data_IF_970627202108
#
_entry.id   IF_970627202108
#
_cell.length_a   1.000
_cell.length_b   1.000
_cell.length_c   1.000
_cell.angle_alpha   90.00
_cell.angle_beta   90.00
_cell.angle_gamma   90.00
#
_symmetry.space_group_name_H-M   'P 1'
#
loop_
_entity.id
_entity.type
_entity.pdbx_description
1 polymer ?
#
# COMPACT_ATOMS: atom_id res chain seq x y z
N UNK A 1 -0.72 -62.49 9.48
CA UNK A 1 -1.42 -60.86 9.71
C UNK A 1 0.04 -60.04 9.94
N UNK A 2 0.49 -59.19 9.32
CA UNK A 2 1.30 -58.37 10.05
C UNK A 2 0.73 -57.22 9.77
N UNK A 3 0.95 -56.44 11.16
CA UNK A 3 0.56 -55.24 11.52
C UNK A 3 1.93 -54.43 10.70
N UNK A 4 0.73 -53.06 10.41
CA UNK A 4 1.62 -52.28 9.52
C UNK A 4 1.53 -50.57 10.93
N UNK A 5 2.79 -50.81 11.37
CA UNK A 5 3.33 -49.80 12.36
C UNK A 5 4.21 -48.30 11.84
N UNK A 6 3.02 -47.83 11.20
CA UNK A 6 3.32 -46.79 10.96
C UNK A 6 4.35 -45.82 11.98
N UNK A 7 5.57 -45.24 11.87
CA UNK A 7 5.97 -44.70 12.68
C UNK A 7 5.25 -43.02 12.65
N UNK A 8 5.15 -42.45 13.92
CA UNK A 8 4.84 -41.19 14.70
C UNK A 8 6.29 -40.47 14.10
N UNK A 9 5.46 -39.47 13.46
CA UNK A 9 7.01 -38.37 13.18
C UNK A 9 7.26 -37.72 14.74
N UNK A 10 8.60 -37.39 14.88
CA UNK A 10 8.95 -37.11 15.73
C UNK A 10 8.61 -35.51 15.60
N UNK A 11 7.59 -34.84 17.03
CA UNK A 11 7.49 -33.74 17.25
C UNK A 11 8.54 -33.05 17.36
N UNK A 12 8.60 -31.94 16.26
CA UNK A 12 9.85 -31.23 16.13
C UNK A 12 9.87 -30.12 17.10
N UNK A 13 10.15 -30.48 18.28
CA UNK A 13 9.73 -29.20 18.98
C UNK A 13 10.98 -27.78 19.29
N UNK A 14 12.37 -28.65 18.53
CA UNK A 14 12.98 -27.05 18.26
C UNK A 14 12.41 -25.59 17.50
N UNK A 15 11.68 -26.23 16.59
CA UNK A 15 11.07 -25.61 15.32
C UNK A 15 10.30 -24.60 16.69
N UNK A 16 9.72 -24.64 17.67
CA UNK A 16 9.48 -23.92 18.28
C UNK A 16 9.43 -23.17 19.24
N UNK A 17 11.30 -23.67 19.74
CA UNK A 17 11.86 -22.52 20.44
C UNK A 17 12.31 -21.77 19.61
N UNK A 18 12.83 -22.06 18.49
CA UNK A 18 13.69 -20.98 17.48
C UNK A 18 12.26 -19.89 16.53
N UNK A 19 10.76 -20.82 16.52
CA UNK A 19 10.03 -19.46 16.45
C UNK A 19 9.38 -18.38 17.62
N UNK A 20 9.46 -18.87 18.72
CA UNK A 20 8.98 -18.72 19.95
C UNK A 20 9.35 -16.72 20.12
N UNK A 21 10.51 -16.95 19.80
CA UNK A 21 10.87 -15.15 20.07
C UNK A 21 10.39 -14.52 18.99
N UNK A 22 10.03 -14.77 17.70
CA UNK A 22 9.93 -14.25 16.57
C UNK A 22 8.08 -13.76 16.67
N UNK A 23 7.48 -15.08 16.98
CA UNK A 23 6.15 -14.88 17.29
C UNK A 23 5.55 -13.59 18.48
N UNK A 24 6.39 -13.96 19.40
CA UNK A 24 6.35 -13.16 20.85
C UNK A 24 6.27 -11.70 19.97
N UNK A 25 7.47 -11.24 19.30
CA UNK A 25 7.76 -9.96 19.13
C UNK A 25 6.47 -9.41 18.11
N UNK A 26 6.13 -10.24 17.21
CA UNK A 26 4.97 -9.86 16.11
C UNK A 26 3.48 -9.98 17.08
N UNK A 27 3.37 -10.62 18.12
CA UNK A 27 1.91 -10.83 18.51
C UNK A 27 2.25 -9.58 18.88
N UNK A 28 3.60 -9.09 20.27
CA UNK A 28 3.31 -7.89 21.23
C UNK A 28 3.21 -6.48 20.63
N UNK A 29 3.73 -6.57 19.28
CA UNK A 29 3.68 -5.18 18.25
C UNK A 29 2.89 -5.44 17.44
N UNK A 30 2.66 -6.43 16.67
CA UNK A 30 1.08 -5.95 15.67
C UNK A 30 0.14 -6.86 16.07
N UNK A 31 -0.28 -8.03 16.46
CA UNK A 31 -1.40 -8.41 17.47
C UNK A 31 -1.82 -7.85 18.24
N UNK A 32 -1.08 -7.62 19.56
CA UNK A 32 -1.94 -7.01 20.17
C UNK A 32 -2.13 -4.87 19.97
N UNK A 33 -1.70 -4.54 19.89
CA UNK A 33 -2.15 -3.02 18.85
C UNK A 33 -3.71 -3.19 17.97
N UNK A 34 -3.24 -3.86 16.98
CA UNK A 34 -4.42 -4.35 16.36
C UNK A 34 -5.73 -4.77 16.81
N UNK A 35 -5.64 -5.72 17.90
CA UNK A 35 -6.81 -6.08 18.67
C UNK A 35 -7.26 -5.50 19.47
N UNK A 36 -6.60 -4.35 20.15
CA UNK A 36 -6.68 -2.89 21.04
C UNK A 36 -7.77 -2.34 20.09
N UNK A 37 -7.03 -1.50 19.00
CA UNK A 37 -7.88 -0.99 18.08
C UNK A 37 -9.09 -1.87 17.63
N UNK A 38 -9.59 -2.67 17.23
CA UNK A 38 -10.74 -3.49 17.24
C UNK A 38 -11.42 -3.28 18.25
N UNK A 39 -11.19 -3.64 19.91
CA UNK A 39 -11.55 -3.22 20.89
C UNK A 39 -12.10 -1.76 21.04
N UNK A 40 -11.07 -0.89 21.14
CA UNK A 40 -11.36 0.36 20.82
C UNK A 40 -12.40 1.10 19.38
N UNK A 41 -13.08 0.25 18.17
CA UNK A 41 -13.54 0.68 17.50
C UNK A 41 -15.23 0.36 17.98
N UNK A 42 -15.29 -0.66 18.71
CA UNK A 42 -16.91 -0.82 20.02
C UNK A 42 -16.76 -0.06 21.11
N UNK A 43 -16.05 0.90 21.36
CA UNK A 43 -16.15 2.00 22.80
C UNK A 43 -15.95 3.30 21.93
N UNK A 44 -16.89 4.69 22.01
CA UNK A 44 -17.32 5.66 22.29
C UNK A 44 -16.54 6.81 23.10
N UNK A 45 -15.61 7.75 23.39
CA UNK A 45 -15.32 8.53 24.28
C UNK A 45 -16.80 9.51 24.55
N UNK A 46 -17.39 9.90 25.26
CA UNK A 46 -18.56 10.85 25.86
C UNK A 46 -18.27 11.23 26.92
N UNK A 47 -17.86 13.01 26.66
CA UNK A 47 -17.83 13.04 28.01
C UNK A 47 -16.72 12.78 29.32
N UNK A 48 -15.70 12.45 28.26
CA UNK A 48 -14.16 12.03 28.72
C UNK A 48 -14.21 10.46 29.68
N UNK A 49 -15.32 9.63 29.37
CA UNK A 49 -15.87 8.51 30.07
C UNK A 49 -15.81 7.60 28.63
N UNK A 50 -15.00 6.33 28.74
CA UNK A 50 -14.95 5.51 27.57
C UNK A 50 -16.32 4.68 27.41
N UNK A 51 -17.18 5.01 27.01
CA UNK A 51 -18.85 3.84 26.76
C UNK A 51 -18.45 2.85 25.60
N UNK A 52 -19.06 1.79 25.97
CA UNK A 52 -19.52 0.55 25.10
C UNK A 52 -20.90 0.88 24.28
N UNK A 53 -20.29 1.18 23.25
CA UNK A 53 -21.57 1.10 22.24
C UNK A 53 -21.49 0.25 20.87
N UNK A 54 -21.10 -0.89 21.48
CA UNK A 54 -21.03 -1.83 20.08
C UNK A 54 -20.63 -1.77 18.90
N UNK A 55 -21.34 -2.12 17.66
CA UNK A 55 -21.74 -1.81 16.09
C UNK A 55 -22.10 -0.58 15.97
N UNK A 56 -22.59 0.49 16.87
CA UNK A 56 -23.13 1.65 16.30
C UNK A 56 -21.76 3.18 15.94
N UNK A 57 -20.76 2.89 16.32
CA UNK A 57 -19.73 3.40 15.05
C UNK A 57 -19.39 2.92 13.72
N UNK A 58 -20.06 1.75 13.31
CA UNK A 58 -20.05 1.18 12.56
C UNK A 58 -21.22 1.81 11.45
N UNK A 59 -22.13 1.30 12.33
CA UNK A 59 -23.47 1.84 11.84
C UNK A 59 -23.37 3.72 11.06
N UNK A 60 -22.70 4.69 12.18
CA UNK A 60 -22.61 5.97 11.97
C UNK A 60 -21.90 6.01 10.44
N UNK A 61 -20.63 5.33 10.86
CA UNK A 61 -19.71 5.58 9.50
C UNK A 61 -20.12 4.75 8.19
N UNK A 62 -20.96 3.96 8.34
CA UNK A 62 -21.57 3.08 6.82
C UNK A 62 -22.65 3.91 5.86
N UNK A 63 -23.60 4.14 7.44
CA UNK A 63 -24.87 5.02 6.79
C UNK A 63 -24.88 6.54 7.36
N UNK A 64 -24.68 6.83 8.12
CA UNK A 64 -24.67 8.32 8.29
C UNK A 64 -23.66 9.44 7.40
N UNK A 65 -24.66 10.35 6.63
CA UNK A 65 -24.60 10.88 4.92
C UNK A 65 -22.91 11.86 5.69
N UNK A 66 -22.60 11.90 6.74
CA UNK A 66 -21.80 13.21 6.94
C UNK A 66 -20.71 11.97 7.15
N UNK A 67 -20.35 11.00 7.32
CA UNK A 67 -19.26 10.28 7.20
C UNK A 67 -19.37 8.78 6.07
N UNK A 68 -20.29 8.40 5.77
CA UNK A 68 -20.55 7.15 4.69
C UNK A 68 -19.74 7.61 3.10
N UNK A 69 -20.31 8.90 3.18
CA UNK A 69 -19.55 9.62 1.59
C UNK A 69 -18.31 9.64 1.35
N UNK A 70 -17.42 9.71 2.60
CA UNK A 70 -16.04 10.07 3.02
C UNK A 70 -15.98 8.54 2.73
N UNK A 71 -16.17 8.04 3.44
CA UNK A 71 -15.36 6.36 3.71
C UNK A 71 -15.83 6.09 2.48
N UNK A 72 -17.39 5.57 1.75
CA UNK A 72 -17.27 5.27 0.30
C UNK A 72 -16.17 5.62 -0.48
N UNK A 73 -16.31 6.82 -0.86
CA UNK A 73 -15.17 7.75 -1.58
C UNK A 73 -13.56 7.27 -1.61
N UNK A 74 -13.03 7.25 0.26
CA UNK A 74 -11.67 6.72 -0.20
C UNK A 74 -11.97 5.11 -0.27
N UNK A 75 -12.82 4.65 0.15
CA UNK A 75 -12.96 3.14 -0.43
C UNK A 75 -12.86 2.96 -1.89
N UNK A 76 -13.58 3.66 -2.50
CA UNK A 76 -13.69 3.49 -4.06
C UNK A 76 -12.66 3.80 -4.83
N UNK A 77 -11.64 5.28 -4.62
CA UNK A 77 -10.13 5.56 -4.98
C UNK A 77 -9.59 4.41 -4.58
N UNK A 78 -9.23 3.80 -2.70
CA UNK A 78 -7.90 2.50 -2.90
C UNK A 78 -8.72 1.30 -4.04
N UNK A 79 -9.57 1.27 -4.16
CA UNK A 79 -9.71 -0.02 -4.75
C UNK A 79 -9.28 0.41 -6.38
N UNK A 80 -9.37 1.46 -6.97
CA UNK A 80 -9.38 1.74 -8.16
C UNK A 80 -7.79 2.11 -8.01
N UNK A 81 -7.45 2.37 -7.37
CA UNK A 81 -5.50 2.47 -7.27
C UNK A 81 -5.34 0.89 -7.33
N UNK A 82 -5.80 0.05 -6.50
CA UNK A 82 -5.44 -1.72 -6.48
C UNK A 82 -5.31 -1.92 -8.04
N UNK A 83 -6.58 -1.77 -8.58
CA UNK A 83 -6.90 -2.16 -9.85
C UNK A 83 -5.93 -2.03 -10.63
N UNK A 84 -5.72 -0.40 -11.10
CA UNK A 84 -4.61 0.21 -11.48
C UNK A 84 -2.75 -0.74 -10.87
N UNK A 85 -3.18 -0.56 -10.18
CA UNK A 85 -1.44 -0.89 -9.63
C UNK A 85 -1.43 -2.77 -10.29
N UNK A 86 -2.17 -3.39 -10.06
CA UNK A 86 -2.26 -4.50 -9.88
C UNK A 86 -2.19 -5.24 -11.62
N UNK A 87 -3.18 -4.53 -12.71
CA UNK A 87 -3.10 -4.70 -14.41
C UNK A 87 -2.40 -3.91 -15.09
N UNK A 88 -1.57 -2.69 -14.32
CA UNK A 88 -1.00 -1.66 -15.20
C UNK A 88 0.59 -2.07 -13.99
N UNK A 89 0.58 -1.49 -13.10
CA UNK A 89 2.20 -2.07 -12.67
C UNK A 89 2.69 -2.99 -12.33
N UNK A 90 1.96 -3.91 -11.94
CA UNK A 90 2.27 -5.67 -12.12
C UNK A 90 3.14 -6.03 -13.21
N UNK A 91 2.30 -6.24 -14.14
CA UNK A 91 2.46 -6.50 -15.42
C UNK A 91 3.93 -5.80 -16.16
N UNK A 92 3.83 -4.41 -16.03
CA UNK A 92 5.06 -3.41 -16.35
C UNK A 92 6.11 -4.36 -15.89
N UNK A 93 6.01 -4.45 -14.56
CA UNK A 93 7.17 -4.69 -13.41
C UNK A 93 7.63 -6.38 -14.03
N UNK A 94 7.03 -7.20 -14.33
CA UNK A 94 7.17 -8.61 -14.63
C UNK A 94 7.96 -8.37 -16.06
N UNK A 95 6.99 -7.41 -17.03
CA UNK A 95 7.47 -7.64 -18.09
C UNK A 95 9.04 -7.12 -18.47
N UNK A 96 9.41 -5.82 -17.52
CA UNK A 96 10.40 -5.63 -17.46
C UNK A 96 11.94 -6.13 -16.51
N UNK A 97 11.22 -6.89 -15.85
CA UNK A 97 11.86 -8.16 -14.99
C UNK A 97 12.32 -8.84 -15.95
N UNK A 98 11.26 -9.91 -16.86
CA UNK A 98 11.87 -10.63 -18.07
C UNK A 98 12.61 -10.09 -19.30
N UNK A 99 12.72 -8.64 -19.66
CA UNK A 99 13.85 -8.31 -20.44
C UNK A 99 15.18 -8.46 -19.73
N UNK A 100 15.33 -7.92 -18.38
CA UNK A 100 16.46 -7.76 -17.70
C UNK A 100 16.95 -8.89 -17.71
N UNK A 101 16.12 -10.38 -17.41
CA UNK A 101 16.30 -10.97 -17.56
C UNK A 101 17.24 -12.20 -18.75
N UNK A 102 16.77 -11.31 -19.76
CA UNK A 102 17.72 -12.01 -21.09
C UNK A 102 19.01 -11.66 -21.27
N UNK A 103 19.72 -12.84 -21.42
CA UNK A 103 21.35 -12.90 -21.19
C UNK A 103 21.86 -12.33 -22.68
N UNK A 104 21.02 -11.73 -23.69
CA UNK A 104 21.26 -11.27 -24.94
C UNK A 104 20.84 -9.42 -24.50
N UNK A 105 20.57 -9.37 -23.81
CA UNK A 105 20.68 -7.84 -23.06
C UNK A 105 22.02 -6.94 -22.84
N UNK A 106 22.34 -6.44 -23.45
CA UNK A 106 23.89 -5.45 -23.54
C UNK A 106 23.78 -4.38 -22.20
N UNK A 107 24.46 -4.31 -21.45
CA UNK A 107 24.90 -3.08 -20.64
C UNK A 107 23.41 -3.72 -19.09
N UNK A 108 22.99 -4.32 -18.92
CA UNK A 108 22.23 -4.88 -17.83
C UNK A 108 22.19 -4.50 -16.46
N UNK A 109 23.40 -4.71 -16.33
CA UNK A 109 23.59 -4.38 -15.16
C UNK A 109 23.54 -2.33 -15.00
N UNK A 110 23.70 -1.17 -15.77
CA UNK A 110 23.39 -0.33 -15.48
C UNK A 110 21.20 -0.01 -15.79
N UNK A 111 20.68 -0.82 -16.74
CA UNK A 111 19.38 -0.98 -16.70
C UNK A 111 18.58 -0.88 -15.71
N UNK A 112 19.60 -2.12 -14.70
CA UNK A 112 19.00 -2.64 -13.60
C UNK A 112 19.42 -1.36 -12.18
N UNK A 113 20.57 -0.85 -12.68
CA UNK A 113 20.83 0.31 -11.28
C UNK A 113 19.76 1.53 -11.34
N UNK A 114 19.38 2.02 -13.13
CA UNK A 114 18.81 3.04 -13.02
C UNK A 114 17.32 2.55 -12.77
N UNK A 115 16.60 1.64 -12.90
CA UNK A 115 15.81 1.08 -12.46
C UNK A 115 15.16 0.97 -11.27
N UNK A 116 16.25 0.88 -10.31
CA UNK A 116 15.95 0.65 -9.29
C UNK A 116 16.67 1.76 -7.87
N UNK A 117 17.39 2.15 -8.91
CA UNK A 117 17.82 3.72 -7.62
C UNK A 117 16.61 4.13 -7.40
N UNK A 118 15.48 4.73 -7.55
CA UNK A 118 14.14 5.48 -7.21
C UNK A 118 13.69 4.73 -6.44
N UNK A 119 14.26 3.46 -6.23
CA UNK A 119 13.39 2.61 -4.80
C UNK A 119 14.20 2.71 -3.89
N UNK A 120 15.30 3.10 -3.46
CA UNK A 120 15.78 3.33 -2.44
C UNK A 120 15.98 5.31 -1.99
N UNK A 121 15.39 5.82 -3.00
CA UNK A 121 15.16 7.23 -2.24
C UNK A 121 13.32 7.36 -1.10
N UNK A 122 13.87 8.26 -0.27
CA UNK A 122 12.71 8.37 0.77
C UNK A 122 10.99 8.53 0.12
N UNK A 123 10.25 8.34 0.51
CA UNK A 123 9.17 8.51 -0.01
C UNK A 123 8.94 10.44 0.05
N UNK A 124 9.71 11.00 1.42
CA UNK A 124 9.28 12.55 1.01
C UNK A 124 10.13 12.96 -0.27
N UNK A 125 11.35 12.19 -0.45
CA UNK A 125 12.24 13.02 -1.41
C UNK A 125 11.20 12.61 -2.65
N UNK A 126 10.37 11.39 -3.26
CA UNK A 126 9.74 10.83 -4.03
C UNK A 126 8.39 11.84 -4.23
N UNK A 127 8.23 13.26 -3.02
CA UNK A 127 6.59 13.86 -3.33
C UNK A 127 7.01 14.94 -3.90
N UNK A 128 8.35 15.49 -2.90
CA UNK A 128 8.72 16.61 -3.81
C UNK A 128 9.13 16.58 -4.80
N UNK A 129 9.74 15.43 -5.63
CA UNK A 129 10.23 15.32 -6.66
C UNK A 129 8.96 15.61 -7.64
N UNK A 130 7.70 14.74 -7.42
CA UNK A 130 6.69 14.60 -8.45
C UNK A 130 6.20 16.05 -7.81
N UNK A 131 6.09 16.99 -7.20
CA UNK A 131 6.09 18.36 -6.85
C UNK A 131 6.22 19.59 -7.79
N UNK A 132 7.82 18.95 -7.42
CA UNK A 132 8.09 20.31 -8.83
C UNK A 132 7.94 19.54 -10.20
N UNK A 133 8.25 18.63 -10.57
CA UNK A 133 7.95 18.23 -12.19
C UNK A 133 6.29 18.58 -12.69
N UNK A 134 5.47 18.15 -11.45
CA UNK A 134 4.36 18.92 -11.78
C UNK A 134 3.66 20.11 -11.50
N UNK A 135 4.31 21.24 -11.19
CA UNK A 135 4.61 22.31 -10.76
C UNK A 135 4.19 23.43 -11.86
N UNK A 136 3.10 24.25 -12.22
CA UNK A 136 2.43 25.06 -12.96
C UNK A 136 3.57 25.94 -13.70
N UNK A 137 4.61 26.34 -12.55
CA UNK A 137 4.93 27.78 -12.37
C UNK A 137 6.47 27.51 -13.23
N UNK A 138 7.18 26.17 -12.63
CA UNK A 138 8.66 25.67 -12.68
C UNK A 138 8.98 24.06 -13.33
N UNK A 139 8.00 24.15 -13.20
CA UNK A 139 7.69 22.27 -13.63
C UNK A 139 8.05 21.69 -15.02
N UNK A 140 9.20 20.73 -15.05
CA UNK A 140 9.55 19.79 -16.48
C UNK A 140 7.80 20.04 -17.31
N UNK A 141 6.83 19.46 -16.15
CA UNK A 141 5.65 18.64 -17.07
C UNK A 141 4.88 19.44 -17.98
N UNK A 142 4.35 20.65 -17.61
CA UNK A 142 3.86 21.84 -18.78
C UNK A 142 4.70 21.92 -19.93
N UNK A 143 6.48 22.42 -19.55
CA UNK A 143 7.19 22.48 -20.66
C UNK A 143 7.09 21.12 -21.87
N UNK A 144 7.32 20.28 -21.69
CA UNK A 144 7.19 18.76 -21.97
C UNK A 144 5.90 18.80 -23.05
N UNK A 145 4.79 19.29 -22.19
CA UNK A 145 3.61 18.43 -23.17
C UNK A 145 3.46 20.07 -24.12
N UNK A 146 3.78 21.03 -23.83
CA UNK A 146 4.18 21.87 -24.70
C UNK A 146 4.71 21.84 -26.27
N UNK A 147 5.64 20.98 -26.13
CA UNK A 147 6.50 20.09 -27.19
C UNK A 147 5.95 19.49 -27.94
N UNK A 148 5.19 18.89 -27.08
CA UNK A 148 4.38 17.84 -27.58
C UNK A 148 2.90 18.00 -28.48
N UNK A 149 2.75 19.24 -28.01
CA UNK A 149 1.35 20.19 -28.78
C UNK A 149 -0.20 19.64 -27.49
N UNK A 150 0.25 18.84 -26.62
CA UNK A 150 -0.89 18.33 -25.48
C UNK A 150 -0.58 19.58 -24.72
N UNK A 151 -0.60 20.73 -24.66
CA UNK A 151 -0.20 21.85 -23.44
C UNK A 151 -1.91 22.13 -23.34
N UNK A 152 -2.97 22.03 -24.08
CA UNK A 152 -4.35 22.06 -23.58
C UNK A 152 -4.87 20.65 -22.80
N UNK A 153 -4.37 19.94 -22.51
CA UNK A 153 -4.28 18.75 -21.65
C UNK A 153 -3.70 19.19 -19.97
N UNK A 154 -2.72 19.85 -20.21
CA UNK A 154 -2.15 20.23 -18.77
C UNK A 154 -3.30 21.19 -18.28
N UNK A 155 -2.93 20.89 -16.36
CA UNK A 155 -4.19 21.60 -15.48
C UNK A 155 -3.34 21.19 -14.67
N UNK A 156 -3.39 22.04 -13.43
CA UNK A 156 -2.87 22.23 -12.66
C UNK A 156 -3.09 20.74 -11.74
N UNK A 157 -3.00 19.62 -11.32
CA UNK A 157 -3.80 18.67 -11.09
C UNK A 157 -3.33 18.55 -9.75
N UNK A 158 -2.53 19.04 -9.34
CA UNK A 158 -2.42 18.70 -7.99
C UNK A 158 -3.01 20.13 -7.10
N UNK A 159 -3.53 21.17 -7.55
CA UNK A 159 -4.86 21.68 -7.26
C UNK A 159 -6.11 21.30 -7.43
N UNK A 160 -6.11 20.57 -7.76
CA UNK A 160 -7.84 20.24 -8.32
C UNK A 160 -8.38 19.64 -7.46
N UNK A 161 -9.38 20.28 -6.83
CA UNK A 161 -10.38 19.12 -5.51
C UNK A 161 -10.92 18.08 -6.63
N UNK A 162 -11.32 17.88 -7.50
CA UNK A 162 -11.66 16.41 -7.99
C UNK A 162 -10.70 15.71 -8.16
N UNK A 163 -9.45 15.76 -7.98
CA UNK A 163 -8.35 14.93 -7.58
C UNK A 163 -8.04 14.22 -6.29
N UNK A 164 -8.17 15.65 -5.48
CA UNK A 164 -7.67 15.65 -3.93
C UNK A 164 -8.39 14.89 -3.13
N UNK A 165 -9.47 14.67 -3.64
CA UNK A 165 -10.53 14.06 -2.92
C UNK A 165 -11.54 12.68 -3.41
#
# INVERSE_FOLDING_TARGET
MAADIRPKRPFRWHIGIFLAPAVLVYTAIMILPLAGTLQLSLFRNIEQHQVFVGLENFRTLFGDPNWSVGFWNALRNNVWFFIIHMIVQNPIGVMLAALLSSPKLRFAAFYRTAIFVPTILSFVIVGFAWKLILSPLWGVAPHLMDIVGLKSLFTPWLGKEQYAL
#
